data_IF_433491821655
#
_entry.id   IF_433491821655
#
_cell.length_a   1.000
_cell.length_b   1.000
_cell.length_c   1.000
_cell.angle_alpha   90.00
_cell.angle_beta   90.00
_cell.angle_gamma   90.00
#
_symmetry.space_group_name_H-M   'P 1'
#
loop_
_entity.id
_entity.type
_entity.pdbx_description
1 polymer ?
#
# COMPACT_ATOMS: atom_id res chain seq x y z
N UNK A 1 17.24 -32.82 14.96
CA UNK A 1 16.23 -32.45 13.70
C UNK A 1 16.60 -30.86 13.40
N UNK A 2 17.21 -30.55 12.54
CA UNK A 2 17.58 -29.75 12.14
C UNK A 2 16.07 -29.00 11.33
N UNK A 3 15.61 -27.71 11.97
CA UNK A 3 14.76 -26.65 10.88
C UNK A 3 14.58 -27.06 9.49
N UNK A 4 13.10 -27.39 9.38
CA UNK A 4 12.99 -28.17 7.70
C UNK A 4 12.78 -26.80 7.11
N UNK A 5 13.99 -26.47 6.24
CA UNK A 5 14.55 -25.25 5.32
C UNK A 5 12.83 -25.13 4.44
N UNK A 6 12.49 -23.55 4.37
CA UNK A 6 12.09 -23.12 3.38
C UNK A 6 12.38 -23.73 2.37
N UNK A 7 11.77 -24.23 1.32
CA UNK A 7 12.14 -24.71 -0.21
C UNK A 7 12.11 -23.92 -1.17
N UNK A 8 13.33 -24.07 -2.27
CA UNK A 8 12.88 -23.19 -3.37
C UNK A 8 11.47 -23.36 -3.91
N UNK A 9 11.06 -24.31 -4.16
CA UNK A 9 9.45 -24.51 -4.65
C UNK A 9 9.03 -23.49 -3.48
N UNK A 10 8.28 -23.35 -2.45
CA UNK A 10 8.13 -22.32 -1.40
C UNK A 10 8.20 -20.70 -1.46
N UNK A 11 9.35 -20.76 -2.21
CA UNK A 11 9.82 -19.30 -2.34
C UNK A 11 9.45 -18.78 -3.93
N UNK A 12 9.44 -20.11 -4.54
CA UNK A 12 8.54 -19.52 -6.00
C UNK A 12 7.04 -19.48 -5.60
N UNK A 13 6.29 -20.29 -5.31
CA UNK A 13 5.22 -20.05 -4.71
C UNK A 13 4.84 -18.79 -4.15
N UNK A 14 5.42 -18.19 -3.55
CA UNK A 14 5.14 -17.04 -2.61
C UNK A 14 5.44 -15.75 -3.85
N UNK A 15 6.46 -15.91 -4.14
CA UNK A 15 7.13 -14.49 -4.87
C UNK A 15 6.52 -14.42 -6.91
N UNK A 16 6.01 -15.30 -6.96
CA UNK A 16 5.75 -15.58 -8.33
C UNK A 16 4.53 -15.15 -8.58
N UNK A 17 3.22 -14.86 -7.56
CA UNK A 17 1.95 -13.79 -7.61
C UNK A 17 2.26 -13.16 -7.19
N UNK A 18 3.23 -12.62 -6.35
CA UNK A 18 3.41 -10.92 -5.40
C UNK A 18 3.86 -9.82 -6.19
N UNK A 19 4.69 -10.50 -7.44
CA UNK A 19 5.39 -9.47 -8.11
C UNK A 19 6.87 -9.19 -7.44
N UNK A 20 7.14 -9.92 -6.04
CA UNK A 20 8.26 -9.22 -4.93
C UNK A 20 9.16 -10.69 -5.34
N UNK A 21 10.64 -9.64 -5.74
CA UNK A 21 11.57 -10.63 -5.95
C UNK A 21 12.52 -11.65 -4.36
N UNK A 22 12.66 -12.60 -4.50
CA UNK A 22 13.45 -13.39 -3.46
C UNK A 22 14.66 -13.64 -3.51
N UNK A 23 15.64 -13.56 -3.23
CA UNK A 23 16.79 -13.53 -3.03
C UNK A 23 17.20 -14.68 -1.87
N UNK A 24 17.50 -15.60 -2.36
CA UNK A 24 18.43 -16.47 -1.19
C UNK A 24 19.69 -16.08 -0.31
N UNK A 25 19.55 -16.31 0.97
CA UNK A 25 21.10 -15.57 1.68
C UNK A 25 21.28 -16.53 2.86
N UNK A 26 22.40 -16.68 3.06
CA UNK A 26 23.44 -17.84 3.74
C UNK A 26 22.38 -18.43 4.95
N UNK A 27 21.72 -17.70 5.72
CA UNK A 27 21.00 -18.18 7.02
C UNK A 27 19.44 -17.67 6.93
N UNK A 28 18.65 -17.37 5.07
CA UNK A 28 17.25 -17.49 5.13
C UNK A 28 17.33 -16.70 3.59
N UNK A 29 16.39 -15.61 4.05
CA UNK A 29 15.90 -14.94 2.35
C UNK A 29 15.69 -13.91 3.11
N UNK A 30 15.53 -12.67 1.65
CA UNK A 30 15.53 -11.65 1.67
C UNK A 30 14.33 -11.53 0.21
N UNK A 31 12.99 -10.91 0.25
CA UNK A 31 11.89 -10.33 -0.16
C UNK A 31 12.20 -8.78 -0.41
N UNK A 32 12.08 -8.51 -1.67
CA UNK A 32 11.92 -6.70 -1.95
C UNK A 32 10.76 -6.42 -3.20
N UNK A 33 10.23 -5.84 -2.56
CA UNK A 33 9.01 -4.93 -4.64
C UNK A 33 10.12 -4.82 -5.29
N UNK A 34 9.25 -4.31 -6.40
CA UNK A 34 10.35 -3.97 -7.55
C UNK A 34 10.60 -2.18 -7.25
N UNK A 35 10.98 -2.10 -6.35
CA UNK A 35 10.81 -0.49 -6.16
C UNK A 35 12.03 -0.62 -5.21
N UNK A 36 12.09 -1.73 -4.26
CA UNK A 36 12.96 -2.18 -3.42
C UNK A 36 12.58 -0.99 -1.64
N UNK A 37 11.37 -0.59 -1.88
CA UNK A 37 10.34 -0.05 -0.82
C UNK A 37 9.98 -0.48 0.06
N UNK A 38 9.35 -1.35 -0.35
CA UNK A 38 8.84 -3.03 1.02
C UNK A 38 10.30 -3.66 0.68
N UNK A 39 10.32 -4.48 1.84
CA UNK A 39 11.87 -5.04 1.95
C UNK A 39 11.68 -6.44 3.62
N UNK A 40 11.58 -7.61 3.47
CA UNK A 40 11.11 -8.24 4.26
C UNK A 40 12.84 -9.37 4.32
N UNK A 41 12.87 -9.43 5.20
CA UNK A 41 13.93 -10.65 5.91
C UNK A 41 13.35 -12.15 6.76
N UNK A 42 13.88 -12.98 6.03
CA UNK A 42 12.98 -14.16 7.11
C UNK A 42 14.63 -15.01 7.20
N UNK A 43 14.54 -15.39 8.64
CA UNK A 43 15.93 -15.54 9.30
C UNK A 43 15.83 -16.74 10.13
N UNK A 44 16.52 -17.62 10.64
CA UNK A 44 16.83 -18.46 11.59
C UNK A 44 15.90 -18.23 13.11
N UNK A 45 14.73 -19.81 13.27
CA UNK A 45 14.22 -19.27 14.49
C UNK A 45 12.35 -19.03 13.67
N UNK A 46 12.35 -18.49 12.26
CA UNK A 46 11.27 -18.33 11.71
C UNK A 46 10.46 -16.93 11.79
N UNK A 47 11.94 -15.94 12.10
CA UNK A 47 11.55 -14.64 12.04
C UNK A 47 11.50 -13.94 10.89
N UNK A 48 10.13 -12.87 11.06
CA UNK A 48 10.62 -11.96 10.12
C UNK A 48 10.35 -10.52 10.12
N UNK A 49 11.53 -10.02 9.64
CA UNK A 49 11.49 -8.17 9.95
C UNK A 49 11.04 -7.88 8.60
N UNK A 50 10.62 -6.52 8.76
CA UNK A 50 10.36 -5.92 7.81
C UNK A 50 10.90 -4.43 7.26
N UNK A 51 11.45 -3.81 6.21
CA UNK A 51 11.82 -2.65 6.61
C UNK A 51 11.11 -1.75 5.34
N UNK A 52 10.29 -0.56 5.49
CA UNK A 52 10.13 0.72 4.50
C UNK A 52 11.17 1.46 4.50
N UNK A 53 10.94 1.62 2.65
CA UNK A 53 12.13 2.55 2.35
C UNK A 53 13.39 2.17 2.48
N UNK A 54 14.31 3.31 3.34
CA UNK A 54 15.68 3.47 3.77
C UNK A 54 15.44 2.79 5.38
N UNK A 55 14.13 2.52 5.73
CA UNK A 55 14.14 2.52 7.56
C UNK A 55 14.86 1.29 7.95
N UNK A 56 15.11 1.16 9.31
CA UNK A 56 15.50 0.02 9.74
C UNK A 56 14.80 -0.88 9.62
N UNK A 57 15.21 -2.41 9.76
CA UNK A 57 14.42 -3.72 9.93
C UNK A 57 14.02 -3.67 11.15
N UNK A 58 12.53 -3.77 11.43
CA UNK A 58 11.67 -3.90 12.36
C UNK A 58 11.08 -5.42 12.49
N UNK A 59 11.28 -6.37 13.80
CA UNK A 59 10.13 -7.39 13.62
C UNK A 59 9.01 -7.23 13.79
N UNK A 60 8.23 -8.26 12.88
CA UNK A 60 7.11 -7.94 12.34
C UNK A 60 6.48 -9.50 12.86
N UNK A 61 7.01 -10.45 12.74
CA UNK A 61 6.53 -12.14 12.44
C UNK A 61 7.36 -12.97 13.35
N UNK A 62 7.31 -13.73 13.75
CA UNK A 62 7.77 -14.84 14.88
C UNK A 62 7.01 -16.15 14.88
N UNK A 63 7.53 -17.34 14.32
CA UNK A 63 6.48 -18.49 14.38
C UNK A 63 7.08 -19.70 14.23
N UNK A 64 6.38 -20.68 14.73
CA UNK A 64 7.09 -22.04 15.09
C UNK A 64 7.42 -23.38 13.77
N UNK A 65 6.88 -22.49 12.89
CA UNK A 65 7.26 -22.98 11.49
C UNK A 65 7.23 -22.93 10.20
N UNK A 66 7.88 -22.89 9.41
CA UNK A 66 7.76 -22.47 7.86
C UNK A 66 6.72 -22.27 7.32
N UNK A 67 5.61 -23.46 7.66
CA UNK A 67 4.16 -23.46 6.48
C UNK A 67 3.39 -21.80 7.43
N UNK A 68 4.00 -21.61 8.82
CA UNK A 68 3.06 -20.59 9.38
C UNK A 68 3.80 -19.03 8.77
N UNK A 69 5.41 -18.80 8.43
CA UNK A 69 5.80 -17.88 7.54
C UNK A 69 5.09 -17.87 6.76
N UNK A 70 5.04 -18.76 5.64
CA UNK A 70 4.42 -19.06 4.34
C UNK A 70 3.45 -18.30 4.31
N UNK A 71 2.47 -18.84 5.26
CA UNK A 71 0.75 -18.32 5.54
C UNK A 71 1.04 -16.66 5.36
N UNK A 72 2.06 -16.39 6.77
CA UNK A 72 2.15 -14.88 6.85
C UNK A 72 2.23 -13.94 5.97
N UNK A 73 3.26 -14.34 5.14
CA UNK A 73 3.31 -13.53 3.59
C UNK A 73 2.80 -13.50 2.93
N UNK A 74 1.60 -14.94 2.87
CA UNK A 74 0.85 -15.05 1.76
C UNK A 74 -0.26 -13.69 1.95
N UNK A 75 -0.59 -13.94 3.30
CA UNK A 75 -1.62 -12.95 3.93
C UNK A 75 -1.13 -11.70 3.61
N UNK A 76 0.39 -11.17 4.17
CA UNK A 76 0.89 -9.79 3.57
C UNK A 76 0.62 -9.12 2.40
N UNK A 77 0.85 -10.95 1.23
CA UNK A 77 1.42 -10.02 -0.12
C UNK A 77 -0.24 -10.13 -0.90
N UNK A 78 -1.34 -10.70 -0.05
CA UNK A 78 -2.47 -10.97 -0.63
C UNK A 78 -3.26 -10.32 -1.58
N UNK A 79 -3.11 -8.36 -1.00
CA UNK A 79 -3.95 -7.78 -2.50
C UNK A 79 -3.07 -7.64 -3.65
N UNK A 80 -1.67 -7.63 -2.93
CA UNK A 80 -0.62 -7.72 -4.71
C UNK A 80 -0.65 -8.45 -5.35
N UNK A 81 -0.95 -9.73 -4.66
CA UNK A 81 -1.60 -11.25 -5.39
C UNK A 81 -2.60 -10.72 -6.49
N UNK A 82 -3.33 -10.97 -5.76
CA UNK A 82 -4.83 -10.56 -6.76
C UNK A 82 -4.88 -9.58 -7.54
N UNK A 83 -4.16 -8.38 -7.42
CA UNK A 83 -4.42 -7.28 -8.38
C UNK A 83 -3.18 -7.19 -9.22
N UNK A 84 -2.32 -7.46 -9.18
CA UNK A 84 -0.96 -8.29 -10.21
C UNK A 84 -2.05 -9.37 -11.39
N UNK A 85 -2.74 -10.08 -11.13
CA UNK A 85 -4.04 -10.72 -11.54
C UNK A 85 -5.47 -10.72 -11.72
N UNK A 86 -5.64 -8.85 -12.04
CA UNK A 86 -6.59 -8.01 -11.85
C UNK A 86 -7.84 -8.47 -11.18
N UNK A 87 -7.60 -9.01 -10.15
CA UNK A 87 -8.66 -9.62 -9.20
C UNK A 87 -9.27 -8.10 -7.73
N UNK A 88 -10.07 -8.48 -7.67
CA UNK A 88 -11.16 -7.34 -6.55
C UNK A 88 -10.03 -7.67 -5.65
N UNK A 89 -10.09 -7.02 -4.25
CA UNK A 89 -9.38 -6.93 -3.12
C UNK A 89 -10.33 -8.10 -2.33
N UNK A 90 -9.56 -9.07 -1.17
CA UNK A 90 -10.54 -9.57 -0.44
C UNK A 90 -9.89 -9.02 0.87
N UNK A 91 -11.23 -8.25 1.63
CA UNK A 91 -10.45 -7.66 2.97
C UNK A 91 -11.15 -8.58 3.40
N UNK A 92 -9.94 -8.64 4.58
CA UNK A 92 -10.84 -9.91 5.92
C UNK A 92 -12.00 -8.75 6.76
N UNK A 93 -13.39 -9.04 7.28
CA UNK A 93 -13.97 -8.72 7.88
C UNK A 93 -13.75 -9.24 9.67
N UNK A 94 -13.47 -10.42 9.90
CA UNK A 94 -13.14 -11.20 10.91
C UNK A 94 -13.23 -10.55 11.84
N UNK A 95 -13.44 -9.78 12.39
CA UNK A 95 -13.07 -8.93 14.03
C UNK A 95 -13.18 -10.14 14.81
N UNK A 96 -13.77 -11.41 14.95
CA UNK A 96 -13.52 -12.59 15.64
C UNK A 96 -12.51 -13.27 15.50
N UNK A 97 -11.80 -13.96 16.52
CA UNK A 97 -10.80 -14.61 16.65
C UNK A 97 -11.24 -15.93 16.78
N UNK A 98 -10.60 -16.98 15.23
CA UNK A 98 -11.35 -18.21 14.72
C UNK A 98 -11.68 -19.15 15.99
N UNK A 99 -12.88 -20.31 15.78
CA UNK A 99 -13.01 -21.10 17.04
C UNK A 99 -11.25 -22.00 17.25
N UNK A 100 -11.58 -22.02 18.54
CA UNK A 100 -9.91 -22.69 19.27
C UNK A 100 -8.76 -21.97 19.25
N UNK A 101 -9.10 -20.78 18.95
CA UNK A 101 -7.58 -19.77 19.36
C UNK A 101 -7.68 -19.16 19.98
N UNK A 102 -7.31 -18.45 20.98
CA UNK A 102 -6.41 -17.28 21.74
C UNK A 102 -6.03 -16.51 21.53
N UNK A 103 -5.79 -14.91 21.93
CA UNK A 103 -4.93 -14.22 21.35
C UNK A 103 -4.54 -13.20 22.97
N UNK A 104 -3.13 -13.09 23.37
CA UNK A 104 -2.74 -12.53 24.13
C UNK A 104 -1.86 -11.77 24.00
N UNK A 105 -2.13 -10.59 24.72
CA UNK A 105 -1.38 -8.91 24.41
C UNK A 105 -0.26 -9.35 25.55
N UNK A 106 1.09 -8.99 25.13
CA UNK A 106 2.35 -8.46 25.79
C UNK A 106 2.90 -7.19 25.34
N UNK A 107 4.00 -6.39 26.32
CA UNK A 107 4.67 -5.87 25.97
C UNK A 107 5.67 -5.87 24.70
N UNK A 108 5.83 -7.23 23.95
CA UNK A 108 6.44 -7.46 22.80
C UNK A 108 5.46 -7.55 21.68
N UNK A 109 4.22 -7.47 21.89
CA UNK A 109 3.02 -8.19 20.80
C UNK A 109 1.52 -9.11 21.06
N UNK A 110 1.32 -9.43 19.96
CA UNK A 110 0.37 -9.85 20.08
C UNK A 110 0.55 -12.04 20.07
N UNK A 111 0.61 -12.18 20.99
CA UNK A 111 0.65 -14.24 20.88
C UNK A 111 -0.52 -15.01 20.29
N UNK A 112 -0.76 -15.66 19.37
CA UNK A 112 -2.04 -15.96 18.87
C UNK A 112 -1.68 -17.37 19.73
N UNK A 113 -2.57 -18.17 20.22
CA UNK A 113 -1.98 -19.23 20.97
C UNK A 113 -3.11 -20.19 19.87
N UNK A 114 -2.69 -21.53 19.53
CA UNK A 114 -3.63 -22.75 18.49
C UNK A 114 -3.99 -23.50 19.78
N UNK A 115 -4.92 -24.41 19.13
CA UNK A 115 -5.57 -25.57 20.28
C UNK A 115 -4.27 -26.75 20.25
N UNK A 116 -3.24 -26.74 19.62
CA UNK A 116 -2.33 -27.67 19.98
C UNK A 116 -1.08 -26.98 20.76
N UNK A 117 -1.29 -25.69 21.30
CA UNK A 117 -0.49 -24.77 22.17
C UNK A 117 0.54 -24.61 21.36
N UNK A 118 0.66 -24.13 20.08
CA UNK A 118 1.63 -23.76 19.13
C UNK A 118 1.07 -22.18 19.47
N UNK A 119 2.19 -21.18 19.65
CA UNK A 119 1.66 -19.71 19.65
C UNK A 119 2.66 -18.97 18.39
N UNK A 120 2.27 -18.05 17.98
CA UNK A 120 2.53 -17.42 16.70
C UNK A 120 2.25 -16.07 16.94
N UNK A 121 4.05 -15.29 17.12
CA UNK A 121 3.80 -13.88 18.14
C UNK A 121 4.01 -12.82 16.73
N UNK A 122 3.01 -12.09 16.63
CA UNK A 122 2.69 -10.43 15.75
C UNK A 122 3.55 -9.36 16.42
N UNK A 123 4.40 -8.57 16.01
CA UNK A 123 4.86 -7.47 16.86
C UNK A 123 4.34 -6.30 16.49
N UNK A 124 3.96 -5.67 17.15
CA UNK A 124 3.53 -3.75 16.71
C UNK A 124 4.41 -3.46 15.47
N UNK A 125 4.27 -3.61 14.36
CA UNK A 125 5.13 -2.87 13.37
C UNK A 125 3.79 -2.03 12.73
N UNK A 126 2.99 -2.71 12.33
CA UNK A 126 1.53 -1.72 11.57
C UNK A 126 0.73 -1.42 13.01
N UNK A 127 0.01 -0.55 12.95
CA UNK A 127 -1.55 0.49 13.23
C UNK A 127 -2.59 -0.35 12.62
N UNK A 128 -2.92 -1.02 12.34
CA UNK A 128 -4.51 -1.08 11.66
C UNK A 128 -5.24 -2.04 11.25
N UNK A 129 -4.28 -3.67 11.17
CA UNK A 129 -4.49 -4.99 10.96
C UNK A 129 -4.96 -5.52 12.50
N UNK A 130 -6.01 -6.50 12.50
CA UNK A 130 -5.83 -7.50 13.78
C UNK A 130 -5.11 -8.46 13.02
N UNK A 131 -4.16 -8.58 13.29
CA UNK A 131 -2.96 -9.81 11.55
C UNK A 131 -3.17 -10.81 12.86
N UNK A 132 -3.17 -10.39 14.14
CA UNK A 132 -3.43 -12.08 15.22
C UNK A 132 -4.77 -12.72 14.70
N UNK A 133 -5.94 -11.76 14.38
CA UNK A 133 -6.92 -11.84 14.50
C UNK A 133 -7.44 -13.09 13.23
N UNK A 134 -6.71 -12.04 12.25
CA UNK A 134 -7.21 -12.39 11.00
C UNK A 134 -6.44 -13.38 10.09
N UNK A 135 -5.06 -13.58 10.92
CA UNK A 135 -4.03 -14.84 10.72
C UNK A 135 -4.94 -16.55 11.30
N UNK A 136 -5.27 -15.86 12.68
CA UNK A 136 -5.94 -16.87 13.34
C UNK A 136 -7.05 -18.25 12.24
N UNK A 137 -7.93 -17.30 11.02
CA UNK A 137 -8.97 -18.07 10.22
C UNK A 137 -7.95 -18.66 9.03
N UNK A 138 -6.21 -18.36 9.33
CA UNK A 138 -5.67 -19.57 7.87
C UNK A 138 -4.44 -20.00 8.67
N UNK A 139 -4.31 -20.18 9.95
CA UNK A 139 -3.12 -20.35 10.96
C UNK A 139 -2.80 -21.93 10.55
N UNK A 140 -4.30 -22.47 9.82
CA UNK A 140 -3.96 -23.94 9.78
C UNK A 140 -4.67 -24.68 7.88
N UNK A 141 -4.43 -23.09 7.40
CA UNK A 141 -4.97 -23.65 6.18
C UNK A 141 -3.98 -24.00 5.68
N UNK A 142 -4.07 -25.36 4.40
CA UNK A 142 -2.94 -25.84 3.76
C UNK A 142 -2.55 -24.78 2.37
N UNK A 143 -1.02 -24.50 2.72
CA UNK A 143 -0.17 -22.96 1.98
C UNK A 143 -1.04 -23.03 0.34
N UNK A 144 -1.31 -24.08 -0.26
CA UNK A 144 -1.87 -24.43 -1.99
C UNK A 144 -3.30 -24.37 -2.03
N UNK A 145 -3.72 -24.63 -0.93
CA UNK A 145 -5.40 -23.98 -0.67
C UNK A 145 -5.03 -22.29 -0.69
N UNK A 146 -4.41 -21.87 0.37
CA UNK A 146 -4.28 -20.53 0.59
C UNK A 146 -4.21 -19.84 -1.27
N UNK A 147 -3.14 -20.22 -1.61
CA UNK A 147 -2.94 -19.52 -3.06
C UNK A 147 -3.94 -19.79 -3.90
N UNK A 148 -4.57 -20.99 -3.65
CA UNK A 148 -5.67 -20.95 -5.06
C UNK A 148 -6.37 -20.26 -4.39
N UNK A 149 -7.21 -19.80 -3.04
CA UNK A 149 -7.92 -18.65 -2.57
C UNK A 149 -7.53 -17.50 -2.82
N UNK A 150 -5.63 -17.17 -3.30
CA UNK A 150 -5.45 -16.36 -3.33
C UNK A 150 -5.73 -15.80 -5.16
N UNK A 151 -5.43 -16.65 -5.74
CA UNK A 151 -5.70 -16.99 -7.59
C UNK A 151 -7.13 -16.98 -8.14
N UNK A 152 -8.46 -17.05 -6.85
CA UNK A 152 -9.87 -17.83 -7.06
C UNK A 152 -10.27 -15.59 -7.25
N UNK A 153 -11.64 -16.14 -8.22
CA UNK A 153 -11.91 -14.62 -8.41
C UNK A 153 -13.15 -14.35 -7.12
N UNK A 154 -13.60 -15.75 -6.53
CA UNK A 154 -14.42 -15.26 -5.43
C UNK A 154 -13.27 -15.10 -4.26
N UNK A 155 -12.45 -16.11 -4.42
CA UNK A 155 -11.62 -16.24 -2.83
C UNK A 155 -11.83 -17.78 -2.49
N UNK A 156 -12.50 -19.00 -3.37
CA UNK A 156 -12.48 -20.01 -2.90
C UNK A 156 -11.43 -20.72 -2.62
N UNK A 157 -11.23 -21.89 -2.03
CA UNK A 157 -12.10 -22.53 -0.86
C UNK A 157 -12.11 -21.58 0.42
N UNK A 158 -10.92 -20.85 0.64
CA UNK A 158 -10.51 -20.18 1.93
C UNK A 158 -10.98 -18.99 2.61
N UNK A 159 -11.09 -18.21 1.12
CA UNK A 159 -11.42 -16.38 1.14
C UNK A 159 -12.42 -16.20 0.83
N UNK A 160 -13.38 -17.17 0.79
CA UNK A 160 -14.92 -16.41 0.05
C UNK A 160 -15.92 -15.76 0.88
N UNK A 161 -15.32 -16.39 2.55
CA UNK A 161 -16.45 -14.82 3.61
C UNK A 161 -15.50 -14.00 3.80
N UNK A 162 -14.41 -13.09 3.06
CA UNK A 162 -13.48 -12.37 3.05
C UNK A 162 -14.81 -11.29 1.84
N UNK A 163 -14.69 -9.95 2.14
CA UNK A 163 -15.34 -9.25 1.60
C UNK A 163 -14.67 -8.57 0.40
N UNK A 164 -15.17 -8.72 -0.68
CA UNK A 164 -14.95 -8.04 -1.99
C UNK A 164 -14.80 -6.78 -2.33
N UNK A 165 -14.12 -5.72 -2.35
CA UNK A 165 -13.35 -4.44 -2.53
C UNK A 165 -13.46 -4.11 -3.87
N UNK A 166 -14.22 -3.45 -4.35
CA UNK A 166 -13.44 -2.92 -5.78
C UNK A 166 -12.11 -2.17 -5.37
N UNK A 167 -11.25 -2.32 -6.25
CA UNK A 167 -9.88 -1.47 -6.37
C UNK A 167 -10.45 0.16 -5.99
N UNK A 168 -9.91 0.67 -5.67
CA UNK A 168 -10.20 2.35 -5.28
C UNK A 168 -10.40 3.22 -6.63
N UNK A 169 -11.20 3.22 -7.24
CA UNK A 169 -11.09 4.24 -8.55
C UNK A 169 -11.83 5.21 -8.23
N UNK A 170 -11.21 6.63 -8.47
CA UNK A 170 -11.69 7.94 -8.61
C UNK A 170 -11.67 8.42 -9.95
N UNK A 171 -12.90 9.03 -10.36
CA UNK A 171 -12.89 9.38 -11.76
C UNK A 171 -13.18 10.60 -11.90
N UNK A 172 -12.78 11.78 -12.05
CA UNK A 172 -13.04 13.30 -12.22
C UNK A 172 -12.80 13.65 -13.59
N UNK A 173 -13.55 14.59 -13.50
CA UNK A 173 -13.70 15.51 -14.99
C UNK A 173 -13.10 16.63 -14.25
N UNK A 174 -12.12 17.55 -14.62
CA UNK A 174 -11.42 18.73 -14.43
C UNK A 174 -10.88 19.71 -15.62
N UNK A 175 -10.72 20.51 -15.44
CA UNK A 175 -9.51 21.41 -16.74
C UNK A 175 -8.46 21.36 -16.08
N UNK A 176 -7.96 21.64 -17.89
CA UNK A 176 -6.35 21.84 -18.05
C UNK A 176 -5.80 23.28 -18.53
N UNK A 177 -5.23 24.10 -18.03
CA UNK A 177 -4.55 24.81 -18.84
C UNK A 177 -3.57 24.41 -19.71
N UNK A 178 -3.42 25.14 -20.82
CA UNK A 178 -2.43 24.66 -22.35
C UNK A 178 -1.39 25.26 -22.33
N UNK A 179 -1.46 26.63 -21.88
CA UNK A 179 -0.79 28.01 -22.51
C UNK A 179 -1.73 29.01 -23.19
N UNK A 180 -2.83 28.32 -23.75
CA UNK A 180 -3.84 29.21 -24.60
C UNK A 180 -5.33 29.43 -24.22
N UNK A 181 -5.64 28.15 -23.28
CA UNK A 181 -7.17 27.60 -23.11
C UNK A 181 -7.51 26.74 -22.33
N UNK A 182 -8.79 26.96 -21.70
CA UNK A 182 -8.83 25.79 -20.83
C UNK A 182 -9.43 24.76 -21.33
N UNK A 183 -9.17 23.62 -21.15
CA UNK A 183 -9.27 22.39 -21.58
C UNK A 183 -10.06 21.04 -20.82
N UNK A 184 -11.10 20.09 -21.17
CA UNK A 184 -11.29 19.14 -20.66
C UNK A 184 -10.01 18.39 -20.08
N UNK A 185 -10.17 17.50 -18.95
CA UNK A 185 -8.89 16.87 -18.75
C UNK A 185 -9.94 15.80 -18.18
N UNK A 186 -9.95 14.61 -18.21
CA UNK A 186 -9.81 13.58 -16.65
C UNK A 186 -9.33 12.65 -16.40
N UNK A 187 -9.14 12.52 -15.27
CA UNK A 187 -7.66 12.35 -14.15
C UNK A 187 -8.64 10.95 -13.24
N UNK A 188 -7.96 9.70 -13.68
CA UNK A 188 -8.59 8.96 -13.29
C UNK A 188 -7.44 8.27 -11.99
N UNK A 189 -7.49 8.00 -11.03
CA UNK A 189 -6.88 7.74 -9.50
C UNK A 189 -7.32 6.08 -9.74
N UNK A 190 -6.49 4.99 -9.39
CA UNK A 190 -6.00 3.60 -9.13
C UNK A 190 -5.35 3.17 -8.14
N UNK A 191 -5.73 2.89 -7.36
CA UNK A 191 -5.07 2.31 -6.20
C UNK A 191 -4.41 0.68 -6.68
N UNK A 192 -3.82 0.45 -7.47
CA UNK A 192 -3.51 -1.05 -8.10
C UNK A 192 -2.89 -2.20 -7.60
N UNK A 193 -2.21 -1.33 -5.99
CA UNK A 193 -1.61 -2.62 -5.01
C UNK A 193 -1.70 -1.64 -3.84
N UNK A 194 -1.24 -2.37 -2.45
CA UNK A 194 -1.40 -1.11 -1.29
C UNK A 194 -0.67 -0.73 -1.21
N UNK A 195 0.57 -0.46 -2.08
CA UNK A 195 1.63 0.44 -2.17
C UNK A 195 1.68 1.19 -3.25
N UNK A 196 1.22 1.11 -4.34
CA UNK A 196 1.11 1.63 -5.78
C UNK A 196 0.19 2.63 -5.61
N UNK A 197 0.02 3.69 -6.12
CA UNK A 197 -1.05 4.58 -5.97
C UNK A 197 -0.69 5.14 -7.92
N UNK A 198 -1.44 4.82 -8.65
CA UNK A 198 -1.91 5.48 -9.94
C UNK A 198 -2.46 6.53 -10.51
N UNK A 199 -1.77 7.20 -11.23
CA UNK A 199 -2.43 8.80 -11.71
C UNK A 199 -2.58 8.40 -13.20
N UNK A 200 -3.65 8.40 -13.73
CA UNK A 200 -3.73 8.23 -14.92
C UNK A 200 -4.94 10.25 -15.79
N UNK A 201 -3.96 10.93 -16.40
CA UNK A 201 -4.64 11.61 -16.96
C UNK A 201 -4.95 12.09 -18.43
N UNK A 202 -6.04 11.84 -18.88
CA UNK A 202 -6.78 12.53 -20.09
C UNK A 202 -6.68 13.73 -20.88
N UNK A 203 -6.42 14.13 -21.83
CA UNK A 203 -6.85 15.57 -22.39
C UNK A 203 -6.93 15.42 -23.52
N UNK A 204 -8.39 15.34 -24.64
CA UNK A 204 -8.19 15.08 -25.70
C UNK A 204 -8.48 13.51 -26.61
N UNK A 205 -7.16 13.37 -27.01
CA UNK A 205 -6.57 12.15 -27.38
C UNK A 205 -5.51 11.88 -26.92
N UNK A 206 -4.73 12.75 -25.74
CA UNK A 206 -3.63 12.02 -25.54
C UNK A 206 -3.92 11.54 -23.79
N UNK A 207 -2.53 10.31 -23.22
CA UNK A 207 -2.79 10.88 -21.76
C UNK A 207 -1.45 10.24 -21.52
N UNK A 208 -1.53 10.40 -20.15
CA UNK A 208 0.03 10.72 -19.27
C UNK A 208 -0.80 9.80 -17.80
N UNK A 209 -0.01 9.00 -17.82
CA UNK A 209 -0.04 8.23 -16.30
C UNK A 209 1.63 8.15 -15.49
N UNK A 210 1.63 8.04 -14.57
CA UNK A 210 2.49 7.72 -13.70
C UNK A 210 1.72 7.35 -11.89
N UNK A 211 2.82 6.59 -11.77
CA UNK A 211 2.66 5.60 -10.37
C UNK A 211 3.54 6.43 -9.25
N UNK A 212 2.73 6.70 -7.74
CA UNK A 212 3.92 7.22 -6.83
C UNK A 212 2.93 6.04 -5.65
N UNK A 213 4.05 6.58 -4.67
CA UNK A 213 4.07 6.10 -3.21
C UNK A 213 2.29 6.21 -2.29
N UNK A 214 1.95 7.24 -2.80
CA UNK A 214 0.57 8.00 -2.83
C UNK A 214 0.12 8.66 -3.86
N UNK A 215 -1.21 9.08 -3.75
CA UNK A 215 -2.05 9.55 -4.69
C UNK A 215 -1.32 11.40 -5.07
N UNK A 216 -0.70 12.20 -4.15
CA UNK A 216 -0.05 13.18 -4.31
C UNK A 216 0.94 13.18 -5.38
N UNK A 217 1.98 12.21 -4.82
CA UNK A 217 2.98 11.55 -5.76
C UNK A 217 2.93 11.03 -7.29
N UNK A 218 2.04 10.42 -7.17
CA UNK A 218 1.66 9.92 -8.61
C UNK A 218 1.18 10.85 -9.53
N UNK A 219 0.05 12.20 -8.84
CA UNK A 219 -0.03 13.29 -9.70
C UNK A 219 1.30 14.04 -9.99
N UNK A 220 1.89 14.61 -8.82
CA UNK A 220 3.08 14.77 -9.66
C UNK A 220 4.15 14.19 -10.60
N UNK A 221 4.52 12.90 -10.55
CA UNK A 221 4.96 12.17 -11.68
C UNK A 221 3.71 11.97 -13.28
N UNK A 222 2.63 12.74 -12.85
CA UNK A 222 2.03 12.94 -14.41
C UNK A 222 2.24 14.51 -14.42
N UNK A 223 2.46 15.38 -13.40
CA UNK A 223 2.60 16.87 -14.02
C UNK A 223 4.44 16.78 -14.41
N UNK A 224 5.12 16.18 -13.89
CA UNK A 224 6.27 16.50 -14.72
C UNK A 224 6.29 15.90 -15.60
N UNK A 225 5.35 15.19 -16.37
CA UNK A 225 5.60 14.88 -17.93
C UNK A 225 4.75 16.17 -18.89
N UNK A 226 3.50 17.17 -17.88
CA UNK A 226 2.64 17.69 -18.44
C UNK A 226 3.62 18.71 -18.56
N UNK A 227 4.01 19.70 -17.32
CA UNK A 227 5.08 20.58 -17.44
C UNK A 227 5.76 21.29 -18.34
N UNK A 228 6.83 20.93 -18.78
CA UNK A 228 7.38 20.88 -20.11
C UNK A 228 6.66 20.94 -21.43
N UNK A 229 5.21 20.92 -21.44
CA UNK A 229 4.10 20.44 -22.47
C UNK A 229 3.56 22.30 -22.36
N UNK A 230 3.78 22.92 -21.35
CA UNK A 230 2.96 24.14 -20.72
C UNK A 230 1.71 23.86 -20.41
N UNK A 231 1.09 22.56 -19.63
CA UNK A 231 0.09 22.31 -19.52
C UNK A 231 0.39 21.99 -18.22
N UNK A 232 -1.12 22.53 -17.28
CA UNK A 232 -0.85 22.56 -15.47
C UNK A 232 -2.83 22.48 -15.47
N UNK A 233 -2.77 21.15 -14.79
CA UNK A 233 -3.59 20.47 -14.31
C UNK A 233 -4.76 21.19 -13.21
N UNK A 234 -5.97 21.77 -13.21
CA UNK A 234 -6.35 22.50 -12.49
C UNK A 234 -7.12 21.86 -11.82
N UNK A 235 -6.39 21.48 -10.42
CA UNK A 235 -7.11 21.12 -9.23
C UNK A 235 -6.15 20.90 -8.08
N UNK A 236 -6.34 21.03 -6.93
CA UNK A 236 -6.02 21.05 -5.74
C UNK A 236 -4.54 20.60 -5.36
N UNK A 237 -4.05 19.58 -5.77
CA UNK A 237 -3.09 18.95 -5.72
C UNK A 237 -1.64 19.78 -6.72
N UNK A 238 -2.08 20.56 -7.79
CA UNK A 238 -1.21 21.80 -8.24
C UNK A 238 -1.42 23.26 -7.71
N UNK A 239 -2.10 23.31 -7.10
CA UNK A 239 -1.99 25.28 -6.25
C UNK A 239 -0.82 24.87 -5.50
N UNK A 240 -0.10 26.00 -5.63
CA UNK A 240 0.74 26.66 -5.36
C UNK A 240 0.77 26.40 -3.44
N UNK A 241 -0.48 27.00 -3.18
CA UNK A 241 -0.43 26.80 -1.87
C UNK A 241 -0.97 25.61 -1.29
N UNK A 242 -0.68 25.04 -1.79
CA UNK A 242 -1.19 23.06 -1.32
C UNK A 242 -0.27 22.46 -0.98
N UNK A 243 -0.09 21.86 -0.55
CA UNK A 243 0.24 20.18 0.35
C UNK A 243 0.10 19.80 0.86
N UNK A 244 0.17 17.87 1.30
CA UNK A 244 -0.09 17.03 1.64
C UNK A 244 0.59 17.15 3.35
N UNK A 245 0.36 16.84 4.44
CA UNK A 245 1.52 16.27 5.69
C UNK A 245 2.12 14.78 5.36
N UNK A 246 2.65 14.51 6.00
CA UNK A 246 3.41 13.12 5.85
C UNK A 246 2.66 12.20 6.44
N UNK A 247 1.16 12.82 7.76
CA UNK A 247 0.12 11.83 8.07
C UNK A 247 -1.01 11.84 7.44
N UNK A 248 -0.83 12.65 6.03
CA UNK A 248 -1.97 12.63 5.26
C UNK A 248 -1.13 11.97 3.96
N UNK A 249 0.21 11.68 3.49
CA UNK A 249 0.45 11.10 2.67
C UNK A 249 0.55 8.96 2.78
N UNK A 250 1.20 9.34 4.57
CA UNK A 250 1.02 7.66 5.04
C UNK A 250 -0.63 6.87 5.32
N UNK A 251 -1.22 7.70 5.77
CA UNK A 251 -2.48 7.07 6.79
C UNK A 251 -3.65 7.54 5.25
N UNK A 252 -3.91 8.60 4.72
CA UNK A 252 -4.51 9.09 3.84
C UNK A 252 -4.45 8.55 2.64
N UNK A 253 -3.42 8.15 1.97
CA UNK A 253 -2.90 7.76 0.65
C UNK A 253 -2.49 8.68 -0.08
N UNK A 254 -2.47 10.17 0.39
CA UNK A 254 -2.05 11.29 -0.18
C UNK A 254 -3.26 11.71 -0.96
N UNK A 255 -4.42 11.22 -0.81
CA UNK A 255 -6.04 11.74 -1.04
C UNK A 255 -6.61 13.33 -1.05
N UNK A 256 -5.48 14.18 -0.34
CA UNK A 256 -5.94 15.31 0.81
C UNK A 256 -4.91 15.92 0.88
N UNK A 257 -5.14 17.40 0.57
CA UNK A 257 -3.84 18.60 1.06
C UNK A 257 -4.76 19.34 1.59
N UNK A 258 -3.81 20.12 2.46
CA UNK A 258 -4.17 21.13 2.76
C UNK A 258 -4.12 22.51 2.36
N UNK A 259 -4.93 23.51 2.43
CA UNK A 259 -4.64 24.90 1.76
C UNK A 259 -4.34 25.46 3.00
N UNK A 260 -2.49 25.80 2.57
CA UNK A 260 -1.74 26.65 3.28
C UNK A 260 -1.78 28.13 3.38
N UNK A 261 -1.88 29.10 4.18
CA UNK A 261 -1.77 30.42 4.57
C UNK A 261 -0.09 30.64 5.70
N UNK A 262 0.46 31.65 4.65
CA UNK A 262 1.85 32.09 5.69
C UNK A 262 1.15 32.28 6.68
N UNK A 263 1.88 31.85 7.76
CA UNK A 263 2.05 31.99 8.98
C UNK A 263 0.95 31.70 9.91
N UNK A 264 0.22 31.08 9.20
CA UNK A 264 -1.18 30.52 9.81
C UNK A 264 -1.01 28.73 10.06
N UNK A 265 -1.66 28.28 10.92
CA UNK A 265 -1.30 26.96 11.42
C UNK A 265 -2.97 26.31 10.53
N UNK A 266 -2.30 25.31 9.47
CA UNK A 266 -4.06 24.34 9.12
C UNK A 266 -4.64 23.83 9.87
N UNK A 267 -5.53 23.54 9.32
CA UNK A 267 -7.09 23.13 10.15
C UNK A 267 -7.79 22.36 9.36
N UNK A 268 -8.87 21.34 9.95
CA UNK A 268 -9.86 20.55 9.09
C UNK A 268 -10.45 21.33 8.39
N UNK A 269 -10.62 22.72 8.43
CA UNK A 269 -11.22 23.17 7.45
C UNK A 269 -10.73 23.66 6.06
N UNK A 270 -9.05 23.23 6.31
CA UNK A 270 -8.34 24.01 5.50
C UNK A 270 -8.28 22.23 4.43
N UNK A 271 -8.37 21.14 4.61
CA UNK A 271 -8.33 19.95 4.12
C UNK A 271 -9.17 20.14 2.83
N UNK A 272 -8.54 19.84 2.03
CA UNK A 272 -8.99 19.84 0.31
C UNK A 272 -9.17 18.42 -0.46
N UNK A 273 -9.95 17.65 -1.22
CA UNK A 273 -9.55 17.04 -1.91
C UNK A 273 -8.24 17.08 -3.16
N UNK A 274 -7.40 16.35 -2.91
CA UNK A 274 -5.86 16.32 -3.92
C UNK A 274 -6.59 16.44 -5.52
N UNK A 275 -7.66 16.26 -6.07
CA UNK A 275 -8.06 15.87 -7.22
C UNK A 275 -9.42 17.08 -7.57
N UNK A 276 -9.72 17.67 -6.02
CA UNK A 276 -10.73 18.93 -6.23
C UNK A 276 -10.48 20.07 -7.18
N UNK A 277 -11.45 20.74 -7.51
CA UNK A 277 -11.06 21.75 -8.83
C UNK A 277 -10.60 23.31 -8.15
N UNK A 278 -9.73 24.06 -8.79
CA UNK A 278 -9.33 25.15 -8.79
C UNK A 278 -8.92 26.04 -9.72
N UNK A 279 -9.05 27.48 -9.25
CA UNK A 279 -8.93 28.51 -10.60
C UNK A 279 -7.45 28.41 -10.92
N UNK A 280 -7.38 29.05 -12.71
CA UNK A 280 -5.70 28.85 -13.38
C UNK A 280 -5.27 29.32 -12.64
N UNK A 281 -5.18 30.48 -12.08
CA UNK A 281 -4.01 31.67 -11.26
C UNK A 281 -3.89 30.95 -9.98
N UNK A 282 -4.42 30.04 -9.65
CA UNK A 282 -4.08 29.11 -8.10
C UNK A 282 -2.98 28.24 -8.38
N UNK A 283 -2.89 27.89 -9.68
CA UNK A 283 -1.66 26.69 -9.84
C UNK A 283 -0.43 27.04 -10.47
N UNK A 284 0.83 26.54 -9.89
CA UNK A 284 1.72 26.48 -10.59
C UNK A 284 2.70 25.47 -11.06
N UNK A 285 3.83 25.45 -11.07
CA UNK A 285 5.11 24.35 -11.37
C UNK A 285 5.34 24.09 -10.19
N UNK A 286 5.58 22.36 -10.31
CA UNK A 286 5.83 21.60 -8.95
C UNK A 286 7.20 21.96 -8.11
N UNK A 287 8.07 22.83 -8.90
CA UNK A 287 9.18 23.92 -8.58
C UNK A 287 8.58 24.84 -7.18
N UNK A 288 7.95 25.58 -8.02
CA UNK A 288 6.94 26.47 -7.31
C UNK A 288 6.44 26.11 -5.91
N UNK A 289 5.15 25.22 -5.59
CA UNK A 289 4.54 24.08 -4.94
C UNK A 289 5.69 23.81 -4.00
N UNK A 290 6.94 23.33 -4.28
CA UNK A 290 7.78 22.60 -3.41
C UNK A 290 8.30 23.79 -3.07
N UNK A 291 8.78 25.01 -3.39
CA UNK A 291 9.03 26.26 -2.50
C UNK A 291 8.33 26.90 -1.81
N UNK A 292 7.07 27.01 -2.00
CA UNK A 292 6.08 27.30 -1.31
C UNK A 292 5.77 26.83 0.61
N UNK A 293 5.76 25.31 0.20
CA UNK A 293 5.80 24.47 1.57
C UNK A 293 7.00 24.34 1.67
N UNK A 294 8.11 24.95 1.71
CA UNK A 294 9.23 25.12 2.26
C UNK A 294 9.43 26.32 2.83
N UNK A 295 9.00 27.27 2.37
CA UNK A 295 9.18 28.78 3.08
C UNK A 295 7.89 29.04 4.16
N UNK A 296 6.75 28.13 4.09
CA UNK A 296 5.67 28.10 5.02
C UNK A 296 6.45 27.12 6.13
N UNK A 297 7.31 26.15 5.80
CA UNK A 297 7.63 25.56 7.24
C UNK A 297 8.93 26.24 7.76
N UNK A 298 9.31 27.01 7.06
CA UNK A 298 10.13 27.74 8.07
C UNK A 298 9.91 28.90 8.84
#
# INVERSE_FOLDING_TARGET
MTASQLTREDLELISAPSTYTVTPVDDGFDLSDARGDIRYKVRPGWRVSRSERSGPFIDVFSASGGAAVQRYLLLRFAADVRLGHDLPWLHPEQREIAPGFTIESTDEGQLLHGPDGVAECFRPGNPGLYEATTFSWLARADVADLLRSLLDAAGEPLLAAWVQRPIPRIAVKRLAWNGTAEVPAVIVYTQPDYTTHRVTVTIGRDSWTSDGPDAFAALDGVREQLEPLGISLLVEGARVGSYPSGMQRDQGSGLVVYRMEPGAKPTQRDVRDTFGAVGRDEVGSIAEQVRFFRDWLA
#
